data_IF_198859633165
#
_entry.id   IF_198859633165
#
_cell.length_a   1.000
_cell.length_b   1.000
_cell.length_c   1.000
_cell.angle_alpha   90.00
_cell.angle_beta   90.00
_cell.angle_gamma   90.00
#
_symmetry.space_group_name_H-M   'P 1'
#
loop_
_entity.id
_entity.type
_entity.pdbx_description
1 polymer ?
#
# COMPACT_ATOMS: atom_id res chain seq x y z
N UNK A 1 34.53 12.49 15.03
CA UNK A 1 33.63 13.09 15.02
C UNK A 1 33.59 14.88 15.54
N UNK A 2 34.06 15.25 14.48
CA UNK A 2 34.15 17.40 14.42
C UNK A 2 32.94 18.03 15.38
N UNK A 3 33.03 18.61 16.62
CA UNK A 3 32.52 19.32 17.25
C UNK A 3 31.58 20.01 16.91
N UNK A 4 29.84 19.72 17.12
CA UNK A 4 28.75 19.97 16.53
C UNK A 4 28.65 21.10 17.63
N UNK A 5 28.81 22.75 16.80
CA UNK A 5 28.81 23.77 17.69
C UNK A 5 27.27 24.64 18.48
N UNK A 6 26.15 24.27 17.94
CA UNK A 6 25.05 24.63 17.59
C UNK A 6 23.91 23.91 16.52
N UNK A 7 22.93 23.96 17.20
CA UNK A 7 21.69 23.17 16.63
C UNK A 7 21.30 23.24 15.34
N UNK A 8 22.16 24.39 14.47
CA UNK A 8 21.92 24.36 12.83
C UNK A 8 23.21 23.69 12.24
N UNK A 9 24.48 23.97 12.77
CA UNK A 9 24.98 22.80 12.11
C UNK A 9 25.21 21.34 12.53
N UNK A 10 24.15 21.13 13.35
CA UNK A 10 23.91 19.64 13.71
C UNK A 10 22.69 19.22 12.38
N UNK A 11 22.03 19.60 12.16
CA UNK A 11 20.84 19.65 11.00
C UNK A 11 21.61 19.81 9.72
N UNK A 12 22.37 20.81 9.46
CA UNK A 12 23.00 21.12 8.45
C UNK A 12 23.46 19.90 8.01
N UNK A 13 24.43 19.31 8.80
CA UNK A 13 25.64 17.95 8.57
C UNK A 13 24.55 16.92 9.09
N UNK A 14 23.20 16.77 9.44
CA UNK A 14 22.38 15.72 9.15
C UNK A 14 21.86 15.34 8.05
N UNK A 15 21.39 16.41 7.35
CA UNK A 15 20.96 16.44 5.97
C UNK A 15 21.67 16.19 5.09
N UNK A 16 23.11 16.83 5.06
CA UNK A 16 23.95 16.66 4.11
C UNK A 16 24.52 15.21 4.12
N UNK A 17 24.63 14.62 5.16
CA UNK A 17 25.09 13.25 4.98
C UNK A 17 24.37 12.52 4.45
N UNK A 18 22.64 12.63 4.36
CA UNK A 18 21.59 12.24 3.34
C UNK A 18 21.22 12.76 2.34
N UNK A 19 22.05 13.44 1.35
CA UNK A 19 21.91 14.26 0.35
C UNK A 19 21.08 15.49 0.27
N UNK A 20 20.57 15.77 1.45
CA UNK A 20 19.62 16.79 1.36
C UNK A 20 19.90 17.91 1.97
N UNK A 21 19.40 18.95 1.17
CA UNK A 21 19.87 20.41 1.38
C UNK A 21 18.55 20.71 2.36
N UNK A 22 17.44 20.69 2.61
CA UNK A 22 16.25 20.63 3.72
C UNK A 22 15.65 19.55 3.96
N UNK A 23 14.90 19.43 4.49
CA UNK A 23 13.73 18.12 4.86
C UNK A 23 13.06 18.63 3.84
N UNK A 24 12.58 17.22 3.63
CA UNK A 24 11.54 16.97 2.16
C UNK A 24 10.36 16.23 2.92
N UNK A 25 9.89 16.40 3.98
CA UNK A 25 8.86 15.96 4.66
C UNK A 25 8.50 14.16 4.77
N UNK A 26 9.65 13.74 4.38
CA UNK A 26 9.37 11.81 4.51
C UNK A 26 9.37 11.55 6.07
N UNK A 27 8.47 10.77 7.02
CA UNK A 27 8.81 10.62 7.99
C UNK A 27 9.91 10.82 8.59
N UNK A 28 9.93 10.62 9.94
CA UNK A 28 11.29 10.67 10.79
C UNK A 28 12.03 9.59 10.97
N UNK A 29 11.69 8.13 10.87
CA UNK A 29 11.73 7.07 11.44
C UNK A 29 13.03 6.94 10.15
N UNK A 30 12.35 7.39 8.76
CA UNK A 30 12.93 7.16 7.49
C UNK A 30 14.79 7.83 7.54
N UNK A 31 15.06 8.46 8.57
CA UNK A 31 16.40 9.42 8.42
C UNK A 31 17.34 8.36 8.97
N UNK A 32 16.43 7.43 10.23
CA UNK A 32 17.75 6.77 10.79
C UNK A 32 18.99 7.04 11.38
N UNK A 33 18.97 7.64 12.36
CA UNK A 33 20.06 8.71 13.14
C UNK A 33 20.90 7.90 14.08
N UNK A 34 22.15 7.97 13.70
CA UNK A 34 22.90 6.45 14.09
C UNK A 34 22.91 7.01 15.35
N UNK A 35 23.49 5.88 16.59
CA UNK A 35 23.09 6.06 17.69
C UNK A 35 24.40 7.03 18.39
N UNK A 36 25.42 7.11 17.69
CA UNK A 36 26.56 8.68 17.90
C UNK A 36 26.41 9.64 17.88
N UNK A 37 25.07 9.96 16.92
CA UNK A 37 24.46 11.47 16.41
C UNK A 37 23.52 11.35 17.53
N UNK A 38 22.73 10.34 17.69
CA UNK A 38 21.84 10.51 18.66
C UNK A 38 21.88 10.95 20.13
N UNK A 39 23.17 10.30 20.73
CA UNK A 39 24.12 10.71 21.54
C UNK A 39 24.49 12.40 21.85
N UNK A 40 25.13 12.42 20.25
CA UNK A 40 25.79 14.28 20.35
C UNK A 40 24.34 15.06 20.58
N UNK A 41 22.86 14.73 19.70
CA UNK A 41 21.78 15.18 19.75
C UNK A 41 21.60 15.86 21.37
N UNK A 42 21.33 14.38 22.18
CA UNK A 42 20.81 14.63 23.75
C UNK A 42 21.97 15.43 24.20
N UNK A 43 23.00 15.37 23.89
CA UNK A 43 24.12 16.40 25.09
C UNK A 43 23.64 17.80 24.13
N UNK A 44 24.03 18.05 22.86
CA UNK A 44 23.52 19.66 22.90
C UNK A 44 21.98 19.73 23.32
N UNK A 45 21.23 19.60 23.24
CA UNK A 45 19.84 19.40 23.79
C UNK A 45 19.94 19.68 25.20
N UNK A 46 20.70 19.42 26.31
CA UNK A 46 20.93 19.02 27.82
C UNK A 46 21.63 20.62 27.79
N UNK A 47 22.92 20.71 27.06
CA UNK A 47 23.89 21.90 27.07
C UNK A 47 23.74 23.47 26.55
N UNK A 48 22.82 22.81 25.37
CA UNK A 48 22.24 24.50 24.55
C UNK A 48 20.91 24.98 24.51
N UNK A 49 19.96 24.39 24.88
CA UNK A 49 18.61 24.45 25.37
C UNK A 49 18.52 26.07 24.71
N UNK A 50 17.68 26.17 23.35
CA UNK A 50 17.86 27.58 22.91
C UNK A 50 16.38 27.77 22.18
N UNK A 51 14.89 28.30 22.86
CA UNK A 51 13.99 28.08 22.03
C UNK A 51 14.08 28.48 20.56
N UNK A 52 14.61 27.71 19.49
CA UNK A 52 14.81 28.24 18.28
C UNK A 52 14.02 27.14 17.67
N UNK A 53 13.58 27.28 16.30
CA UNK A 53 13.05 26.48 15.17
C UNK A 53 14.02 25.36 15.11
N UNK A 54 15.36 25.67 15.33
CA UNK A 54 16.35 24.57 14.67
C UNK A 54 16.42 23.47 16.39
N UNK A 55 16.49 24.31 17.33
CA UNK A 55 16.30 22.92 18.42
C UNK A 55 15.10 22.80 18.32
N UNK A 56 13.66 23.33 18.27
CA UNK A 56 12.19 22.28 17.85
C UNK A 56 12.98 21.55 17.26
N UNK A 57 13.36 21.78 16.33
CA UNK A 57 13.14 20.12 15.51
C UNK A 57 14.31 19.51 15.46
N UNK A 58 15.44 19.76 16.42
CA UNK A 58 16.11 18.95 17.41
C UNK A 58 15.62 18.12 18.21
N UNK A 59 15.02 18.73 19.13
CA UNK A 59 14.00 18.28 20.38
C UNK A 59 12.94 17.17 19.80
N UNK A 60 11.84 17.16 18.18
CA UNK A 60 11.17 16.35 18.06
C UNK A 60 12.29 14.89 17.27
N UNK A 61 13.03 15.65 16.49
CA UNK A 61 13.94 14.26 15.98
C UNK A 61 14.38 13.48 17.45
N UNK A 62 14.85 13.92 18.17
CA UNK A 62 15.36 13.58 19.45
C UNK A 62 14.54 13.09 20.25
N UNK A 63 13.35 12.89 20.63
CA UNK A 63 12.25 12.47 21.47
C UNK A 63 11.76 10.59 20.20
N UNK A 64 11.53 11.64 19.33
CA UNK A 64 11.18 10.07 18.14
C UNK A 64 11.70 9.06 18.59
N UNK A 65 13.78 9.42 18.61
CA UNK A 65 14.42 8.29 19.19
C UNK A 65 14.80 7.75 19.90
N UNK A 66 14.22 8.47 21.37
CA UNK A 66 13.95 8.26 22.76
C UNK A 66 12.66 7.19 22.76
N UNK A 67 11.90 7.57 22.06
CA UNK A 67 10.52 6.89 22.39
C UNK A 67 10.75 5.43 21.40
N UNK A 68 11.74 5.25 20.50
CA UNK A 68 12.38 4.22 19.75
C UNK A 68 13.24 3.11 20.97
N UNK A 69 13.56 3.66 21.36
CA UNK A 69 14.60 2.79 22.19
C UNK A 69 14.33 1.97 22.94
N UNK A 70 14.89 0.78 23.57
CA UNK A 70 14.27 -0.01 24.10
C UNK A 70 14.72 0.09 25.64
N UNK A 71 15.84 0.95 25.91
CA UNK A 71 16.10 1.00 27.68
C UNK A 71 14.91 1.88 28.12
N UNK A 72 13.49 1.82 27.44
CA UNK A 72 12.78 2.66 28.92
C UNK A 72 11.48 1.66 28.50
N UNK A 73 11.58 -0.12 29.33
CA UNK A 73 10.17 -1.27 29.61
C UNK A 73 9.67 -0.26 30.41
N UNK A 74 8.54 0.94 30.14
CA UNK A 74 7.51 1.49 30.98
C UNK A 74 6.46 2.37 30.01
N UNK A 75 5.94 3.21 30.65
CA UNK A 75 4.56 4.25 30.11
C UNK A 75 5.53 5.62 30.06
N UNK A 76 5.86 5.68 28.96
CA UNK A 76 6.90 6.56 28.10
C UNK A 76 5.84 7.64 28.22
N UNK A 77 6.49 8.90 28.67
CA UNK A 77 5.84 10.49 28.83
C UNK A 77 6.22 11.08 29.07
N UNK A 78 5.47 12.68 28.81
CA UNK A 78 7.01 13.54 28.61
C UNK A 78 7.40 14.24 29.74
N UNK A 79 7.17 13.56 30.44
CA UNK A 79 8.68 13.74 31.83
C UNK A 79 9.79 12.82 31.44
N UNK A 80 9.79 11.40 31.01
CA UNK A 80 11.01 10.53 30.78
C UNK A 80 11.61 10.88 29.46
N UNK A 81 11.04 12.38 28.49
CA UNK A 81 11.66 12.72 27.80
C UNK A 81 12.63 14.16 28.14
N UNK A 82 11.71 15.12 28.48
CA UNK A 82 12.19 16.27 29.44
C UNK A 82 12.97 16.40 30.54
N UNK A 83 13.22 15.16 31.14
CA UNK A 83 14.37 14.57 32.12
C UNK A 83 15.19 14.35 31.89
N UNK A 84 15.49 13.37 30.58
CA UNK A 84 16.54 12.62 30.29
C UNK A 84 17.41 13.48 29.02
N UNK A 85 17.11 15.22 29.62
CA UNK A 85 17.79 16.06 28.53
C UNK A 85 18.13 17.33 29.96
N UNK A 86 17.74 17.56 31.20
CA UNK A 86 17.70 17.92 32.23
C UNK A 86 16.71 18.83 31.65
N UNK A 87 15.81 18.82 31.67
CA UNK A 87 15.07 20.61 30.82
C UNK A 87 13.17 20.02 31.35
N UNK A 88 13.15 19.18 32.51
CA UNK A 88 12.05 19.24 33.10
C UNK A 88 11.12 20.24 33.44
N UNK A 89 11.90 21.48 33.33
CA UNK A 89 11.01 22.65 34.07
C UNK A 89 9.93 23.24 33.03
N UNK A 90 10.45 22.78 31.46
CA UNK A 90 9.81 23.24 30.36
C UNK A 90 8.60 22.40 29.86
N UNK A 91 8.64 21.36 31.03
CA UNK A 91 7.15 20.02 30.96
C UNK A 91 5.99 20.67 30.76
N UNK A 92 5.26 21.54 30.69
CA UNK A 92 3.95 22.33 30.83
C UNK A 92 3.47 22.10 29.42
N UNK A 93 2.03 21.94 29.44
CA UNK A 93 0.93 21.95 28.02
C UNK A 93 1.76 22.88 26.81
N UNK A 94 1.32 24.05 27.44
CA UNK A 94 1.46 25.41 26.38
C UNK A 94 3.01 24.85 25.22
N UNK A 95 4.37 24.25 26.28
CA UNK A 95 5.58 24.68 25.97
C UNK A 95 5.24 23.67 24.74
N UNK A 96 5.33 22.43 25.45
CA UNK A 96 5.08 20.67 24.87
C UNK A 96 4.33 21.19 23.04
N UNK A 97 3.18 21.52 23.12
CA UNK A 97 2.38 21.45 22.07
C UNK A 97 3.49 22.80 20.85
N UNK A 98 3.64 24.15 21.45
CA UNK A 98 4.54 24.72 20.31
C UNK A 98 5.91 24.32 20.12
N UNK A 99 6.60 23.56 21.13
CA UNK A 99 7.78 23.20 20.94
C UNK A 99 7.71 22.01 19.11
N UNK A 100 6.83 20.82 19.96
CA UNK A 100 6.55 19.82 18.85
C UNK A 100 6.33 20.52 17.48
N UNK A 101 4.81 21.47 17.68
CA UNK A 101 4.27 22.02 16.27
C UNK A 101 5.57 22.40 15.40
N UNK A 102 6.38 23.28 16.22
CA UNK A 102 7.36 23.96 15.51
C UNK A 102 8.38 23.17 15.11
N UNK A 103 8.73 22.33 15.30
CA UNK A 103 9.64 20.97 15.28
C UNK A 103 8.89 20.12 13.98
N UNK A 104 7.68 19.78 13.94
CA UNK A 104 6.91 19.15 12.90
C UNK A 104 7.27 20.07 11.64
N UNK A 105 6.47 21.04 11.87
CA UNK A 105 6.54 22.01 10.68
C UNK A 105 8.09 22.40 9.98
N UNK A 106 9.36 22.43 10.66
CA UNK A 106 10.43 22.36 10.55
C UNK A 106 10.92 20.92 9.63
N UNK A 107 10.27 19.65 9.82
CA UNK A 107 10.54 18.55 9.19
C UNK A 107 9.41 18.26 8.19
N UNK A 108 8.49 19.31 7.59
CA UNK A 108 7.49 19.17 6.74
C UNK A 108 6.17 18.06 7.12
N UNK A 109 6.48 17.79 8.44
CA UNK A 109 5.30 17.14 8.69
C UNK A 109 3.72 17.59 9.45
N UNK A 110 2.93 16.45 9.40
CA UNK A 110 1.58 17.11 10.07
C UNK A 110 1.64 16.25 11.11
N UNK A 111 0.87 17.25 12.10
CA UNK A 111 0.51 16.20 13.85
C UNK A 111 -0.77 15.51 13.59
N UNK A 112 -1.33 14.54 14.28
CA UNK A 112 -2.45 13.61 13.91
C UNK A 112 -3.47 14.40 14.76
N UNK A 113 -4.39 14.78 14.03
CA UNK A 113 -5.01 15.79 14.44
C UNK A 113 -6.72 14.48 14.99
N UNK A 114 -6.28 13.82 16.38
CA UNK A 114 -7.38 12.86 16.76
C UNK A 114 -8.28 13.79 17.83
N UNK A 115 -9.08 12.40 18.30
CA UNK A 115 -9.94 13.65 18.99
C UNK A 115 -9.44 14.54 20.34
N UNK A 116 -8.03 14.47 20.91
CA UNK A 116 -7.52 15.06 21.23
C UNK A 116 -5.88 15.24 20.52
N UNK A 117 -5.52 16.45 20.27
CA UNK A 117 -3.99 16.63 19.81
C UNK A 117 -3.28 16.03 20.29
N UNK A 118 -3.05 15.03 20.14
CA UNK A 118 -2.26 14.09 20.64
C UNK A 118 -0.51 13.73 20.43
N UNK A 119 0.15 14.87 20.12
CA UNK A 119 1.23 15.39 20.10
C UNK A 119 2.76 13.89 20.57
N UNK A 120 2.10 13.50 21.46
CA UNK A 120 3.30 12.36 22.50
C UNK A 120 3.03 11.25 21.55
N UNK A 121 1.65 10.97 20.83
CA UNK A 121 1.18 9.77 20.03
C UNK A 121 1.89 10.10 18.51
N UNK A 122 2.10 11.05 18.03
CA UNK A 122 2.35 11.66 17.04
C UNK A 122 4.02 11.12 17.00
N UNK A 123 4.26 11.91 17.89
CA UNK A 123 5.75 11.89 18.58
C UNK A 123 6.08 9.70 18.20
N UNK A 124 5.30 9.30 18.85
CA UNK A 124 5.24 7.96 19.01
C UNK A 124 5.14 7.13 17.38
N UNK A 125 4.88 7.77 16.50
CA UNK A 125 4.48 7.28 15.21
C UNK A 125 5.44 7.52 14.41
N UNK A 126 5.94 8.74 14.27
CA UNK A 126 7.26 9.03 14.05
C UNK A 126 8.92 8.12 14.26
N UNK A 127 8.26 7.18 15.17
CA UNK A 127 9.29 6.35 15.54
C UNK A 127 9.23 5.07 14.52
N UNK A 128 8.69 4.72 14.12
CA UNK A 128 7.82 3.93 12.94
C UNK A 128 7.46 2.72 13.29
N UNK A 129 7.76 2.01 14.44
CA UNK A 129 7.25 0.76 14.91
C UNK A 129 7.46 1.31 16.31
N UNK A 130 6.50 1.57 17.17
CA UNK A 130 6.82 1.57 18.91
C UNK A 130 7.03 -0.20 19.23
N UNK A 131 7.80 0.04 20.18
CA UNK A 131 8.24 -0.93 21.13
C UNK A 131 6.56 -1.72 21.92
N UNK A 132 5.95 -0.48 21.83
CA UNK A 132 4.43 -0.81 22.73
C UNK A 132 3.44 -1.43 21.49
N UNK A 133 3.75 -1.40 20.41
CA UNK A 133 2.98 -2.14 18.96
C UNK A 133 3.66 -3.72 18.62
N UNK A 134 4.81 -3.89 19.47
CA UNK A 134 5.65 -5.09 19.49
C UNK A 134 5.13 -6.14 20.93
N UNK A 135 4.76 -5.17 21.67
CA UNK A 135 3.78 -6.18 22.88
C UNK A 135 2.75 -6.74 22.40
N UNK A 136 1.86 -6.09 21.86
CA UNK A 136 0.85 -7.45 21.06
C UNK A 136 0.80 -7.86 19.67
N UNK A 137 2.10 -8.68 19.36
CA UNK A 137 2.67 -9.46 18.32
C UNK A 137 2.11 -9.86 17.16
N UNK A 138 1.42 -9.94 17.83
CA UNK A 138 -0.08 -10.70 16.83
C UNK A 138 -0.69 -10.08 15.55
N UNK A 139 -0.99 -9.15 16.05
CA UNK A 139 -1.88 -8.13 15.63
C UNK A 139 -1.04 -7.99 14.02
N UNK A 140 0.05 -6.85 14.40
CA UNK A 140 0.88 -6.10 13.36
C UNK A 140 1.49 -7.64 12.38
N UNK A 141 2.26 -8.58 13.13
CA UNK A 141 2.30 -9.67 12.32
C UNK A 141 1.47 -10.14 11.19
N UNK A 142 0.58 -10.13 11.81
CA UNK A 142 -0.49 -10.95 11.02
C UNK A 142 -1.17 -10.00 9.66
N UNK A 143 -1.34 -8.82 9.82
CA UNK A 143 -1.47 -7.66 8.94
C UNK A 143 -0.32 -7.52 8.26
N UNK A 144 1.46 -7.54 8.47
CA UNK A 144 1.93 -7.40 7.51
C UNK A 144 2.25 -9.02 6.78
N UNK A 145 1.79 -10.48 7.37
CA UNK A 145 2.01 -11.69 7.14
C UNK A 145 0.94 -11.63 6.05
N UNK A 146 -0.25 -11.28 6.04
CA UNK A 146 -1.43 -11.20 5.31
C UNK A 146 -1.57 -10.84 4.13
N UNK A 147 -0.57 -9.36 4.11
CA UNK A 147 -0.21 -8.07 3.28
C UNK A 147 0.87 -8.64 2.51
N UNK A 148 1.88 -9.06 3.12
CA UNK A 148 2.66 -9.94 2.27
C UNK A 148 2.89 -10.92 1.53
N UNK A 149 1.58 -12.15 2.11
CA UNK A 149 1.01 -12.74 0.90
C UNK A 149 0.03 -12.38 -0.23
N UNK A 150 -0.30 -11.43 -0.13
CA UNK A 150 -0.91 -10.40 -1.16
C UNK A 150 0.35 -9.89 -2.12
N UNK A 151 1.39 -9.39 -1.78
CA UNK A 151 2.30 -9.31 -2.94
C UNK A 151 2.88 -10.05 -3.58
N UNK A 152 3.33 -11.49 -2.96
CA UNK A 152 3.73 -12.70 -3.13
C UNK A 152 2.86 -13.18 -4.09
N UNK A 153 1.55 -13.17 -4.01
CA UNK A 153 0.71 -13.93 -4.74
C UNK A 153 0.40 -13.07 -6.09
N UNK A 154 0.23 -11.90 -5.98
CA UNK A 154 -0.50 -11.24 -7.14
C UNK A 154 0.32 -9.86 -7.78
N UNK A 155 1.63 -9.92 -7.04
CA UNK A 155 2.47 -8.91 -7.32
C UNK A 155 2.15 -7.79 -7.74
N UNK A 156 1.18 -6.92 -6.86
CA UNK A 156 0.44 -6.05 -6.45
C UNK A 156 1.80 -4.93 -6.38
N UNK A 157 1.44 -3.74 -7.23
CA UNK A 157 2.48 -2.22 -6.77
C UNK A 157 1.71 -1.78 -5.38
N UNK A 158 3.21 -0.80 -4.96
CA UNK A 158 2.83 0.25 -3.63
C UNK A 158 1.41 0.36 -3.56
N UNK A 159 0.86 1.35 -4.94
CA UNK A 159 -0.24 1.92 -4.67
C UNK A 159 -1.37 0.63 -4.88
N UNK A 160 -1.53 -0.22 -4.92
CA UNK A 160 -2.62 -1.34 -5.19
C UNK A 160 -2.78 -1.71 -3.80
N UNK A 161 -1.50 -2.09 -2.89
CA UNK A 161 -1.05 -2.37 -2.00
C UNK A 161 -2.04 -2.12 -0.42
N UNK A 162 -2.08 -0.05 -0.49
CA UNK A 162 -2.39 0.40 0.40
C UNK A 162 -4.16 0.07 0.61
N UNK A 163 -5.01 0.21 -0.19
CA UNK A 163 -6.40 -0.36 -0.49
C UNK A 163 -6.81 -1.54 0.68
N UNK A 164 -5.43 -2.50 0.22
CA UNK A 164 -5.70 -3.86 1.02
C UNK A 164 -5.34 -3.54 2.29
N UNK A 165 -4.11 -2.89 2.89
CA UNK A 165 -3.79 -2.91 4.19
C UNK A 165 -5.33 -2.08 5.27
N UNK A 166 -6.01 -1.06 4.08
CA UNK A 166 -6.59 -0.45 5.25
C UNK A 166 -8.05 -0.99 5.38
N UNK A 167 -8.22 -1.90 4.36
CA UNK A 167 -9.75 -2.73 4.46
C UNK A 167 -9.01 -4.03 5.89
N UNK A 168 -8.07 -4.54 5.95
CA UNK A 168 -7.64 -5.15 6.66
C UNK A 168 -7.31 -4.87 8.56
N UNK A 169 -7.40 -3.19 8.49
CA UNK A 169 -7.21 -2.92 9.56
C UNK A 169 -7.93 -2.71 10.84
N UNK A 170 -9.19 -3.06 9.94
CA UNK A 170 -10.78 -3.21 11.20
C UNK A 170 -9.98 -4.71 11.73
N UNK A 171 -9.73 -5.82 11.05
CA UNK A 171 -9.44 -7.02 10.91
C UNK A 171 -8.64 -7.34 12.49
N UNK A 172 -7.40 -6.80 12.30
CA UNK A 172 -6.46 -6.77 13.37
C UNK A 172 -6.77 -4.94 13.91
N UNK A 173 -6.67 -5.05 15.39
CA UNK A 173 -7.02 -4.15 16.06
C UNK A 173 -5.73 -3.03 15.95
N UNK A 174 -5.01 -2.60 15.16
CA UNK A 174 -4.22 -1.45 15.01
C UNK A 174 -4.54 0.04 15.72
N UNK A 175 -3.64 0.41 16.45
CA UNK A 175 -4.32 1.91 17.21
C UNK A 175 -4.60 2.46 16.50
N UNK A 176 -5.71 3.56 16.37
CA UNK A 176 -6.14 4.63 15.62
C UNK A 176 -4.75 5.64 15.05
N UNK A 177 -3.84 5.57 16.09
CA UNK A 177 -2.68 6.67 15.80
C UNK A 177 -2.02 6.00 14.52
N UNK A 178 -2.00 5.00 14.10
CA UNK A 178 -1.15 3.99 13.29
C UNK A 178 -1.43 4.20 11.90
N UNK A 179 -3.31 4.48 12.07
CA UNK A 179 -4.34 4.25 10.63
C UNK A 179 -4.00 5.57 9.41
N UNK A 180 -2.75 5.76 9.75
CA UNK A 180 -2.27 6.56 8.39
C UNK A 180 -1.76 6.22 7.14
N UNK A 181 -1.51 6.96 6.08
CA UNK A 181 -1.02 6.48 4.89
C UNK A 181 0.23 6.34 4.80
N UNK A 182 0.92 7.13 6.14
CA UNK A 182 2.81 6.55 6.39
C UNK A 182 2.88 4.90 6.94
N UNK A 183 1.58 4.65 7.97
CA UNK A 183 2.05 3.64 7.91
C UNK A 183 1.94 2.76 7.10
N UNK A 184 0.71 2.61 6.41
CA UNK A 184 0.33 1.61 5.38
C UNK A 184 1.52 1.53 4.37
N UNK A 185 2.20 2.85 3.69
CA UNK A 185 3.54 2.73 3.37
C UNK A 185 4.33 1.86 4.24
N UNK A 186 4.76 2.08 5.35
CA UNK A 186 5.71 1.68 5.83
C UNK A 186 5.71 0.06 6.06
N UNK A 187 4.28 -0.22 5.92
CA UNK A 187 3.88 -2.09 5.48
C UNK A 187 4.17 -2.66 4.37
N UNK A 188 3.72 -2.03 3.68
CA UNK A 188 4.07 -1.79 2.06
C UNK A 188 5.36 -1.57 1.54
N UNK A 189 6.48 -0.78 1.67
CA UNK A 189 7.98 -1.01 1.81
C UNK A 189 8.38 -2.58 2.79
N UNK A 190 8.14 -2.85 3.84
CA UNK A 190 8.69 -3.96 4.62
C UNK A 190 8.19 -4.98 3.62
N UNK A 191 7.11 -5.12 3.05
CA UNK A 191 6.50 -6.45 2.32
C UNK A 191 7.63 -6.77 1.13
N UNK A 192 7.68 -5.02 -0.03
CA UNK A 192 8.38 -5.29 -1.09
C UNK A 192 10.03 -5.87 -0.35
N UNK A 193 10.28 -4.99 1.00
CA UNK A 193 12.13 -6.15 1.34
C UNK A 193 12.08 -7.39 1.20
N UNK A 194 10.91 -7.65 1.96
CA UNK A 194 10.56 -9.14 2.53
C UNK A 194 10.77 -10.37 1.17
N UNK A 195 9.84 -9.60 0.33
CA UNK A 195 9.81 -10.60 -1.14
C UNK A 195 11.04 -10.19 -2.15
N UNK A 196 11.85 -8.97 -1.76
CA UNK A 196 13.09 -9.11 -2.24
C UNK A 196 14.28 -10.06 -1.90
N UNK A 197 13.98 -10.37 -0.35
CA UNK A 197 14.93 -11.27 0.15
C UNK A 197 14.59 -12.48 -0.04
N UNK A 198 13.34 -13.06 0.38
CA UNK A 198 12.70 -14.40 -0.07
C UNK A 198 13.06 -14.90 -0.93
N UNK A 199 12.82 -13.90 -2.68
CA UNK A 199 13.50 -14.27 -3.61
C UNK A 199 15.34 -14.45 -4.46
N UNK A 200 15.44 -13.48 -3.63
CA UNK A 200 16.75 -13.12 -4.19
C UNK A 200 18.12 -14.42 -3.36
N UNK A 201 17.41 -14.74 -2.07
CA UNK A 201 18.28 -15.88 -1.16
C UNK A 201 17.28 -17.09 -1.28
N UNK A 202 16.51 -16.80 -1.94
CA UNK A 202 15.82 -18.52 -1.94
C UNK A 202 15.29 -19.05 -0.46
N UNK A 203 14.92 -18.23 0.11
CA UNK A 203 14.55 -18.15 1.83
C UNK A 203 13.66 -19.61 2.49
N UNK A 204 12.89 -19.42 1.28
CA UNK A 204 11.76 -20.78 0.96
C UNK A 204 12.21 -22.17 1.18
N UNK A 205 13.56 -22.16 0.65
CA UNK A 205 14.27 -23.65 0.71
C UNK A 205 15.10 -23.72 1.44
N UNK A 206 15.20 -22.86 2.82
CA UNK A 206 16.61 -22.93 3.97
C UNK A 206 15.59 -23.13 5.12
N UNK A 207 16.48 -24.03 5.86
CA UNK A 207 15.82 -24.80 7.34
C UNK A 207 15.97 -23.15 8.18
N UNK A 208 16.71 -22.62 8.14
CA UNK A 208 16.99 -21.31 9.03
C UNK A 208 17.27 -20.27 8.09
N UNK A 209 15.85 -19.58 7.96
CA UNK A 209 16.33 -18.69 6.50
C UNK A 209 17.08 -17.40 7.08
N UNK A 210 16.33 -16.95 8.35
CA UNK A 210 17.57 -15.72 9.07
C UNK A 210 18.44 -15.53 9.28
N UNK A 211 19.31 -17.06 9.75
CA UNK A 211 20.57 -17.01 9.79
C UNK A 211 21.27 -17.50 8.11
N UNK A 212 20.76 -18.02 7.71
CA UNK A 212 21.05 -17.80 6.01
C UNK A 212 21.53 -16.59 5.32
N UNK A 213 20.30 -15.61 5.89
CA UNK A 213 20.39 -14.26 5.18
C UNK A 213 21.30 -13.02 6.13
N UNK A 214 21.23 -13.36 7.29
CA UNK A 214 22.43 -13.00 8.18
C UNK A 214 23.80 -13.33 7.33
N UNK A 215 24.09 -14.47 7.22
CA UNK A 215 25.32 -15.04 6.88
C UNK A 215 25.74 -14.61 5.11
N UNK A 216 24.94 -14.44 4.21
CA UNK A 216 24.68 -13.86 3.12
C UNK A 216 24.94 -12.31 2.70
N UNK A 217 24.26 -11.97 3.58
CA UNK A 217 23.56 -10.29 3.74
C UNK A 217 24.24 -9.71 5.32
N UNK A 218 25.25 -9.48 5.64
CA UNK A 218 25.09 -8.89 6.79
C UNK A 218 25.04 -7.50 7.70
N UNK A 219 24.37 -6.98 6.01
CA UNK A 219 24.02 -5.83 6.68
C UNK A 219 22.70 -4.95 6.39
N UNK A 220 22.04 -6.42 5.76
CA UNK A 220 20.84 -6.39 5.22
C UNK A 220 19.59 -5.96 6.21
N UNK A 221 20.05 -5.56 7.81
CA UNK A 221 19.10 -4.36 8.66
C UNK A 221 18.86 -3.17 8.77
N UNK A 222 20.16 -3.08 7.67
CA UNK A 222 20.16 -1.50 7.38
C UNK A 222 19.93 -0.99 5.94
N UNK A 223 19.32 -1.92 5.72
CA UNK A 223 18.32 -2.12 3.96
C UNK A 223 17.33 -1.81 4.31
N UNK A 224 16.47 -2.34 5.68
CA UNK A 224 15.33 -2.50 6.15
C UNK A 224 14.54 -1.05 5.89
N UNK A 225 13.38 -0.53 5.75
CA UNK A 225 12.71 0.50 5.38
C UNK A 225 13.08 1.86 6.87
N UNK A 226 13.03 0.60 8.19
CA UNK A 226 13.10 1.56 9.28
C UNK A 226 14.45 1.10 10.06
N UNK A 227 15.03 1.53 10.99
CA UNK A 227 15.67 0.93 11.63
C UNK A 227 15.46 -0.12 12.54
N UNK A 228 16.33 -1.07 12.64
CA UNK A 228 15.85 -2.09 13.50
C UNK A 228 17.28 -2.17 14.90
N UNK A 229 17.03 -1.49 15.88
CA UNK A 229 18.07 -2.23 16.94
C UNK A 229 17.35 -2.37 17.75
N UNK A 230 18.03 -3.17 18.75
CA UNK A 230 17.39 -3.64 20.03
C UNK A 230 16.78 -4.95 20.25
N UNK A 231 16.95 -5.96 21.39
CA UNK A 231 16.71 -7.62 20.59
C UNK A 231 15.97 -7.35 20.34
N UNK A 232 14.38 -7.12 21.17
CA UNK A 232 12.61 -6.88 20.64
C UNK A 232 12.87 -6.83 19.50
N UNK A 233 13.79 -5.85 18.61
CA UNK A 233 12.98 -5.29 17.61
C UNK A 233 13.47 -6.57 16.28
N UNK A 234 14.67 -7.06 16.98
CA UNK A 234 15.50 -8.02 16.11
C UNK A 234 14.70 -9.39 16.08
N UNK A 235 14.49 -9.67 17.31
CA UNK A 235 13.07 -11.22 17.26
C UNK A 235 12.17 -10.76 16.67
N UNK A 236 11.97 -9.70 16.69
CA UNK A 236 10.13 -9.47 15.70
C UNK A 236 10.48 -10.07 14.37
N UNK A 237 11.74 -8.98 13.51
CA UNK A 237 11.88 -8.96 12.45
C UNK A 237 12.64 -10.60 12.21
N UNK A 238 13.37 -10.98 12.85
CA UNK A 238 13.92 -12.71 12.91
C UNK A 238 12.77 -13.64 12.58
N UNK A 239 11.83 -12.95 12.91
CA UNK A 239 10.77 -14.32 13.52
C UNK A 239 9.53 -13.98 12.05
N UNK A 240 9.33 -12.10 11.62
CA UNK A 240 8.41 -12.31 10.30
C UNK A 240 9.57 -12.98 9.52
N UNK A 241 10.78 -12.98 9.24
CA UNK A 241 11.26 -13.19 8.05
C UNK A 241 11.18 -15.11 8.02
N UNK A 242 11.40 -15.72 9.34
CA UNK A 242 11.29 -16.95 9.48
C UNK A 242 9.79 -17.46 8.45
N UNK A 243 8.67 -17.01 9.62
CA UNK A 243 7.22 -17.06 8.83
C UNK A 243 7.54 -16.76 7.51
N UNK A 244 7.48 -15.69 6.96
CA UNK A 244 7.12 -15.11 5.45
C UNK A 244 7.66 -16.37 4.73
N UNK A 245 9.34 -16.78 4.86
CA UNK A 245 9.89 -17.71 3.94
C UNK A 245 9.02 -18.80 4.07
N UNK A 246 8.13 -19.18 4.38
CA UNK A 246 7.46 -20.80 4.94
C UNK A 246 6.35 -19.74 4.55
N UNK A 247 5.55 -18.95 4.27
CA UNK A 247 3.79 -18.73 3.83
C UNK A 247 4.51 -19.25 2.62
N UNK A 248 3.21 -20.23 2.51
CA UNK A 248 2.52 -20.38 1.11
C UNK A 248 1.60 -19.05 0.67
N UNK A 249 2.23 -18.96 -1.08
CA UNK A 249 1.13 -18.51 -1.94
C UNK A 249 -0.01 -18.63 -1.51
N UNK A 250 -1.00 -17.45 -1.26
CA UNK A 250 -2.13 -17.83 -2.05
C UNK A 250 -2.93 -17.97 -2.98
N UNK A 251 -3.18 -19.13 -3.48
CA UNK A 251 -3.63 -19.73 -5.14
C UNK A 251 -4.08 -18.58 -5.51
N UNK A 252 -3.59 -18.08 -6.98
CA UNK A 252 -4.50 -16.85 -7.60
C UNK A 252 -5.45 -16.98 -7.72
N UNK A 253 -6.28 -15.84 -7.05
CA UNK A 253 -7.60 -15.21 -7.39
C UNK A 253 -8.03 -16.23 -8.41
N UNK A 254 -9.35 -16.88 -8.08
CA UNK A 254 -10.01 -17.87 -9.11
C UNK A 254 -10.44 -17.36 -9.91
N UNK A 255 -10.51 -16.14 -9.29
CA UNK A 255 -11.52 -15.11 -10.27
C UNK A 255 -10.43 -14.00 -11.21
N UNK A 256 -10.55 -14.11 -12.73
CA UNK A 256 -9.57 -13.76 -13.13
C UNK A 256 -9.79 -11.86 -14.10
N UNK A 257 -9.94 -11.28 -13.74
CA UNK A 257 -10.88 -9.85 -14.71
C UNK A 257 -9.89 -9.00 -15.73
N UNK A 258 -9.82 -9.20 -16.79
CA UNK A 258 -9.64 -8.56 -17.79
C UNK A 258 -10.18 -7.59 -18.40
N UNK A 259 -10.04 -6.08 -18.60
CA UNK A 259 -11.14 -5.04 -19.21
C UNK A 259 -10.44 -4.91 -20.29
N UNK A 260 -10.99 -4.80 -21.55
CA UNK A 260 -10.47 -4.73 -22.76
C UNK A 260 -11.62 -3.52 -23.50
N UNK A 261 -10.68 -2.93 -24.33
CA UNK A 261 -11.36 -1.76 -25.40
C UNK A 261 -11.78 -2.68 -27.08
N UNK A 262 -12.54 -2.85 -27.20
CA UNK A 262 -12.65 -3.26 -28.30
C UNK A 262 -13.87 -1.99 -30.02
N UNK A 263 -13.38 -2.50 -31.20
CA UNK A 263 -14.12 -1.31 -31.67
C UNK A 263 -14.86 -2.35 -32.86
N UNK A 264 -15.90 -2.12 -32.44
CA UNK A 264 -17.21 -3.02 -33.70
C UNK A 264 -17.91 -1.91 -34.40
N UNK A 265 -17.81 -2.10 -35.65
CA UNK A 265 -18.69 -0.89 -36.53
C UNK A 265 -17.84 0.57 -36.29
N UNK A 266 -17.03 0.64 -36.08
CA UNK A 266 -16.76 2.21 -36.02
C UNK A 266 -16.99 2.68 -34.37
N UNK A 267 -17.80 1.77 -33.31
CA UNK A 267 -17.81 2.50 -32.22
C UNK A 267 -17.06 1.85 -31.36
N UNK A 268 -16.63 1.83 -29.98
CA UNK A 268 -15.60 1.57 -28.72
C UNK A 268 -16.80 1.31 -28.06
N UNK A 269 -16.01 -0.15 -27.91
CA UNK A 269 -16.58 -0.47 -26.68
C UNK A 269 -16.08 -1.53 -25.77
N UNK A 270 -15.98 -0.84 -24.50
CA UNK A 270 -15.60 -1.48 -22.95
C UNK A 270 -16.34 -2.86 -22.98
N UNK A 271 -15.24 -3.86 -22.53
CA UNK A 271 -15.70 -4.98 -22.18
C UNK A 271 -15.09 -5.96 -21.31
N UNK A 272 -15.35 -6.11 -19.98
CA UNK A 272 -14.60 -7.34 -19.06
C UNK A 272 -14.96 -8.17 -18.86
N UNK A 273 -13.90 -9.26 -19.39
CA UNK A 273 -14.05 -10.78 -19.28
C UNK A 273 -13.80 -11.46 -18.23
N UNK A 274 -14.52 -12.20 -17.32
CA UNK A 274 -14.29 -12.98 -16.14
C UNK A 274 -13.54 -14.67 -16.94
N UNK A 275 -12.59 -14.59 -16.16
CA UNK A 275 -12.07 -16.02 -16.52
C UNK A 275 -11.85 -16.71 -14.94
N UNK A 276 -11.88 -18.11 -14.96
CA UNK A 276 -11.32 -18.85 -13.99
C UNK A 276 -10.82 -20.17 -14.61
N UNK A 277 -9.41 -20.39 -14.16
CA UNK A 277 -9.00 -21.30 -14.45
C UNK A 277 -9.48 -22.82 -13.89
N UNK A 278 -9.52 -23.96 -14.60
CA UNK A 278 -10.21 -25.37 -13.97
C UNK A 278 -8.90 -25.34 -13.03
N UNK A 279 -9.45 -25.77 -11.75
CA UNK A 279 -8.49 -26.51 -10.81
C UNK A 279 -8.95 -26.63 -9.62
N UNK A 280 -8.32 -26.52 -8.64
CA UNK A 280 -8.65 -26.96 -7.19
C UNK A 280 -8.07 -25.95 -6.30
N UNK A 281 -9.09 -25.15 -5.88
CA UNK A 281 -8.62 -23.79 -5.32
C UNK A 281 -9.35 -23.76 -3.98
N UNK A 282 -8.27 -22.63 -2.63
CA UNK A 282 -8.87 -22.54 -1.55
C UNK A 282 -10.28 -21.61 -1.95
N UNK A 283 -11.10 -21.78 -0.26
CA UNK A 283 -12.42 -20.74 -0.14
C UNK A 283 -11.94 -19.36 -0.77
N UNK A 284 -10.74 -19.00 -0.21
CA UNK A 284 -10.16 -17.57 0.04
C UNK A 284 -9.89 -16.98 -1.63
N UNK A 285 -9.42 -18.03 -2.30
CA UNK A 285 -9.12 -17.82 -3.71
C UNK A 285 -10.36 -16.81 -4.71
N UNK A 286 -11.61 -17.01 -3.62
CA UNK A 286 -12.83 -16.79 -4.57
C UNK A 286 -13.28 -15.86 -3.64
N UNK A 287 -12.53 -15.50 -2.02
CA UNK A 287 -13.18 -14.22 -1.38
C UNK A 287 -13.83 -14.75 -0.24
N UNK A 288 -14.44 -15.79 -0.46
CA UNK A 288 -15.09 -16.24 0.71
C UNK A 288 -14.68 -16.71 2.03
N UNK A 289 -15.36 -16.30 3.03
CA UNK A 289 -14.55 -16.21 4.54
C UNK A 289 -15.19 -17.58 5.37
N UNK A 290 -14.40 -18.56 5.64
CA UNK A 290 -14.49 -19.68 6.50
C UNK A 290 -16.07 -19.87 6.73
N UNK A 291 -16.77 -19.45 7.32
CA UNK A 291 -18.08 -19.50 7.94
C UNK A 291 -18.95 -19.39 6.65
N UNK A 292 -19.05 -18.33 5.73
CA UNK A 292 -19.26 -18.27 4.20
C UNK A 292 -19.07 -19.36 3.75
N UNK A 293 -17.79 -19.96 3.37
CA UNK A 293 -17.57 -21.41 2.79
C UNK A 293 -18.35 -22.35 3.59
N UNK A 294 -18.24 -22.81 4.69
CA UNK A 294 -19.08 -23.98 5.24
C UNK A 294 -20.81 -24.25 5.11
N UNK A 295 -20.87 -22.83 5.20
CA UNK A 295 -22.58 -22.68 4.21
C UNK A 295 -22.98 -23.10 3.24
N UNK A 296 -21.97 -22.98 2.75
CA UNK A 296 -22.15 -23.50 1.13
C UNK A 296 -22.68 -25.09 0.76
N UNK A 297 -23.19 -25.62 0.09
CA UNK A 297 -23.61 -26.88 -0.20
C UNK A 297 -22.26 -27.27 -0.55
N UNK A 298 -22.08 -28.70 -1.27
CA UNK A 298 -21.22 -29.81 -1.76
C UNK A 298 -21.37 -29.40 -3.25
N UNK A 299 -22.00 -28.71 -3.98
CA UNK A 299 -22.23 -28.67 -5.14
C UNK A 299 -22.56 -27.21 -4.96
N UNK A 300 -22.37 -26.06 -5.71
CA UNK A 300 -22.88 -24.96 -6.11
C UNK A 300 -22.27 -23.94 -7.13
N UNK A 301 -22.66 -22.67 -7.27
CA UNK A 301 -22.67 -22.25 -8.50
C UNK A 301 -21.71 -20.50 -8.62
N UNK A 302 -21.26 -20.20 -9.01
CA UNK A 302 -21.12 -18.69 -9.36
C UNK A 302 -22.33 -18.26 -10.67
N UNK A 303 -22.80 -16.98 -9.62
CA UNK A 303 -23.44 -16.55 -10.47
C UNK A 303 -23.47 -14.36 -10.67
N UNK A 304 -23.53 -14.23 -12.13
CA UNK A 304 -23.98 -13.01 -11.67
C UNK A 304 -25.26 -12.00 -11.85
N UNK A 305 -25.79 -11.10 -10.84
CA UNK A 305 -26.60 -10.39 -10.82
C UNK A 305 -26.75 -9.23 -10.88
N UNK A 306 -27.54 -8.88 -11.82
CA UNK A 306 -27.42 -7.45 -12.60
C UNK A 306 -29.02 -7.13 -12.61
N UNK A 307 -29.06 -5.74 -11.80
CA UNK A 307 -30.83 -5.30 -11.68
C UNK A 307 -31.31 -6.70 -10.88
N UNK A 308 -31.21 -7.10 -10.52
CA UNK A 308 -32.53 -7.89 -10.06
C UNK A 308 -32.32 -9.27 -10.99
N UNK A 309 -31.60 -9.38 -11.87
CA UNK A 309 -31.52 -10.53 -12.58
C UNK A 309 -30.21 -11.69 -12.40
N UNK A 310 -30.97 -13.22 -11.96
CA UNK A 310 -29.24 -13.83 -12.06
C UNK A 310 -29.27 -14.47 -13.24
N UNK A 311 -27.65 -14.67 -13.37
CA UNK A 311 -27.78 -15.76 -14.52
C UNK A 311 -26.17 -16.34 -13.59
N UNK A 312 -26.11 -17.89 -13.94
CA UNK A 312 -25.32 -18.71 -13.52
C UNK A 312 -24.37 -18.44 -14.75
N UNK A 313 -23.09 -18.79 -14.34
CA UNK A 313 -21.42 -18.53 -14.81
C UNK A 313 -20.99 -20.06 -14.93
N UNK A 314 -20.65 -20.35 -13.95
CA UNK A 314 -19.69 -21.97 -13.91
C UNK A 314 -20.05 -22.56 -12.26
N UNK A 315 -20.00 -23.96 -12.16
CA UNK A 315 -20.32 -24.92 -11.28
C UNK A 315 -19.19 -25.15 -10.93
N UNK A 316 -19.25 -25.43 -9.11
CA UNK A 316 -18.13 -25.69 -8.54
C UNK A 316 -18.41 -26.77 -7.52
N UNK A 317 -17.29 -27.87 -7.00
CA UNK A 317 -17.74 -28.64 -5.92
C UNK A 317 -16.52 -28.14 -5.20
N UNK A 318 -17.12 -28.72 -3.67
CA UNK A 318 -16.38 -28.22 -2.48
C UNK A 318 -15.63 -30.10 -2.44
N UNK A 319 -14.25 -29.42 -1.80
CA UNK A 319 -13.33 -30.74 -1.26
C UNK A 319 -12.96 -30.47 -0.07
N UNK A 320 -12.74 -32.26 0.64
CA UNK A 320 -12.22 -32.03 2.35
C UNK A 320 -11.44 -30.61 2.29
N UNK A 321 -10.95 -29.92 3.17
CA UNK A 321 -10.44 -29.09 3.86
C UNK A 321 -10.59 -28.01 3.28
N UNK A 322 -11.62 -27.30 3.04
CA UNK A 322 -11.67 -26.12 2.95
C UNK A 322 -11.80 -25.46 1.40
N UNK A 323 -11.61 -26.49 0.13
CA UNK A 323 -11.53 -26.24 -0.73
C UNK A 323 -12.71 -26.83 -1.91
N UNK A 324 -12.54 -25.39 -2.91
CA UNK A 324 -13.01 -25.67 -4.40
C UNK A 324 -12.51 -26.17 -5.37
N UNK A 325 -13.19 -27.30 -6.03
CA UNK A 325 -13.09 -27.64 -7.43
C UNK A 325 -13.57 -26.35 -8.32
N UNK A 326 -13.36 -26.00 -8.68
CA UNK A 326 -13.66 -25.19 -10.80
C UNK A 326 -13.20 -25.71 -11.44
N UNK A 327 -14.72 -26.14 -12.23
CA UNK A 327 -14.90 -26.93 -13.51
C UNK A 327 -13.84 -25.34 -14.80
N UNK A 328 -13.29 -24.47 -14.20
CA UNK A 328 -13.05 -23.34 -15.43
C UNK A 328 -14.39 -23.08 -15.95
N UNK A 329 -13.85 -21.46 -15.97
CA UNK A 329 -14.87 -20.19 -16.84
C UNK A 329 -13.55 -19.88 -17.62
N UNK A 330 -14.31 -19.55 -19.20
CA UNK A 330 -13.13 -18.94 -20.04
C UNK A 330 -13.66 -18.33 -20.66
N UNK A 331 -12.83 -16.51 -20.74
CA UNK A 331 -13.39 -15.38 -21.24
C UNK A 331 -14.69 -14.88 -20.81
N UNK A 332 -15.23 -14.89 -20.06
CA UNK A 332 -17.03 -14.94 -19.99
C UNK A 332 -16.99 -13.52 -19.90
N UNK A 333 -17.98 -12.84 -20.89
CA UNK A 333 -18.00 -11.28 -21.16
C UNK A 333 -19.42 -11.19 -20.16
N UNK A 334 -19.15 -9.83 -18.87
CA UNK A 334 -19.44 -9.97 -18.27
C UNK A 334 -20.66 -8.64 -19.23
N UNK A 335 -21.82 -8.47 -18.40
CA UNK A 335 -22.72 -7.76 -19.33
C UNK A 335 -22.74 -6.33 -19.78
N UNK A 336 -22.91 -5.81 -20.76
CA UNK A 336 -22.43 -4.42 -21.53
C UNK A 336 -22.30 -3.60 -20.49
N UNK A 337 -23.24 -3.37 -19.98
CA UNK A 337 -23.73 -2.52 -18.81
C UNK A 337 -22.78 -1.98 -17.70
N UNK A 338 -21.58 -2.87 -17.43
CA UNK A 338 -20.76 -3.22 -16.22
C UNK A 338 -20.26 -1.55 -15.58
N UNK A 339 -20.10 -1.18 -16.46
CA UNK A 339 -19.74 0.06 -16.07
C UNK A 339 -20.84 1.18 -15.73
N UNK A 340 -21.61 1.09 -16.43
CA UNK A 340 -22.97 1.73 -15.47
C UNK A 340 -23.75 1.11 -14.78
N UNK A 341 -23.70 0.17 -14.53
CA UNK A 341 -24.71 -1.02 -13.66
C UNK A 341 -24.24 -1.47 -12.39
N UNK A 342 -24.81 -1.57 -11.73
CA UNK A 342 -24.39 -2.66 -10.21
C UNK A 342 -24.74 -3.93 -10.40
N UNK A 343 -23.30 -4.32 -10.56
CA UNK A 343 -23.72 -5.84 -10.74
C UNK A 343 -22.74 -6.44 -9.49
N UNK A 344 -23.35 -7.43 -9.13
CA UNK A 344 -22.78 -8.39 -8.31
C UNK A 344 -22.41 -9.61 -8.36
N UNK A 345 -21.12 -10.69 -8.05
CA UNK A 345 -20.93 -12.04 -7.74
C UNK A 345 -21.54 -12.61 -7.01
N UNK A 346 -22.20 -13.64 -6.89
CA UNK A 346 -23.15 -14.44 -5.83
C UNK A 346 -22.70 -15.94 -6.04
N UNK A 347 -22.03 -16.42 -4.89
CA UNK A 347 -22.95 -18.04 -5.06
C UNK A 347 -23.72 -18.87 -4.31
N UNK A 348 -24.32 -19.14 -4.79
CA UNK A 348 -25.47 -20.01 -4.57
C UNK A 348 -25.73 -21.47 -5.28
N UNK A 349 -26.99 -22.21 -4.41
CA UNK A 349 -27.12 -23.18 -4.84
C UNK A 349 -28.48 -23.26 -5.83
N UNK A 350 -28.81 -24.12 -6.19
CA UNK A 350 -30.20 -24.03 -7.31
C UNK A 350 -31.22 -23.92 -6.48
N UNK A 351 -30.81 -24.39 -5.46
CA UNK A 351 -32.14 -23.74 -4.49
C UNK A 351 -31.98 -22.71 -3.41
N UNK A 352 -31.58 -21.51 -3.96
CA UNK A 352 -31.12 -20.12 -3.90
C UNK A 352 -31.66 -19.54 -2.44
N UNK A 353 -30.95 -20.43 -1.00
CA UNK A 353 -31.10 -20.02 0.15
C UNK A 353 -29.82 -19.67 1.12
N UNK A 354 -28.84 -19.00 0.40
CA UNK A 354 -27.50 -18.87 0.59
C UNK A 354 -26.88 -18.17 -0.41
N UNK A 355 -26.78 -16.72 -0.19
CA UNK A 355 -26.11 -16.03 -0.87
C UNK A 355 -24.61 -15.32 -0.48
N UNK A 356 -23.43 -15.24 -1.05
CA UNK A 356 -22.33 -15.00 0.00
C UNK A 356 -21.72 -13.89 -1.69
N UNK A 357 -21.62 -12.78 -1.65
CA UNK A 357 -21.53 -11.59 -2.32
C UNK A 357 -19.68 -11.80 -2.30
N UNK A 358 -19.23 -11.51 -3.43
CA UNK A 358 -17.52 -12.06 -3.75
C UNK A 358 -17.70 -10.34 -3.45
N UNK A 359 -16.66 -9.99 -2.54
CA UNK A 359 -15.72 -8.93 -2.11
C UNK A 359 -14.67 -8.46 -3.35
N UNK A 360 -14.15 -9.74 -3.76
CA UNK A 360 -13.09 -8.99 -5.05
C UNK A 360 -13.80 -8.52 -5.92
N UNK A 361 -15.04 -8.90 -6.38
CA UNK A 361 -15.50 -8.45 -7.32
C UNK A 361 -15.73 -6.72 -7.80
N UNK A 362 -15.73 -5.96 -6.62
CA UNK A 362 -15.71 -4.59 -6.08
C UNK A 362 -14.30 -3.81 -6.72
N UNK A 363 -13.49 -4.88 -6.85
CA UNK A 363 -12.03 -4.19 -6.77
C UNK A 363 -11.89 -4.12 -8.10
N UNK A 364 -12.34 -4.73 -8.95
CA UNK A 364 -12.41 -5.09 -10.73
C UNK A 364 -13.43 -4.26 -11.50
N UNK A 365 -13.72 -2.93 -10.51
CA UNK A 365 -15.12 -2.52 -11.21
C UNK A 365 -13.75 -1.04 -11.83
N UNK A 366 -14.41 -0.62 -13.08
CA UNK A 366 -13.37 0.30 -13.78
C UNK A 366 -14.66 1.43 -13.93
N UNK A 367 -14.34 2.25 -12.69
CA UNK A 367 -15.02 3.81 -12.93
C UNK A 367 -15.02 5.01 -13.54
N UNK A 368 -15.77 4.94 -14.53
CA UNK A 368 -15.61 6.00 -15.74
C UNK A 368 -15.76 7.56 -15.24
N UNK A 369 -15.44 7.62 -13.96
CA UNK A 369 -15.17 9.08 -13.33
C UNK A 369 -14.01 10.01 -13.63
N UNK A 370 -12.98 8.88 -13.83
CA UNK A 370 -11.45 9.17 -13.88
C UNK A 370 -11.04 9.07 -15.46
N UNK A 371 -9.69 9.78 -16.12
CA UNK A 371 -9.74 9.47 -17.08
C UNK A 371 -8.78 7.67 -17.16
N UNK A 372 -9.26 6.67 -18.23
CA UNK A 372 -8.95 5.68 -18.67
C UNK A 372 -7.52 5.84 -19.55
N UNK A 373 -6.96 4.53 -19.18
CA UNK A 373 -5.76 4.26 -19.86
C UNK A 373 -5.63 2.90 -20.81
N UNK A 374 -5.76 2.35 -21.93
CA UNK A 374 -5.61 1.16 -22.66
C UNK A 374 -4.40 1.03 -22.87
N UNK A 375 -3.22 0.10 -23.32
CA UNK A 375 -2.94 -0.46 -23.97
C UNK A 375 -2.91 -1.33 -25.08
N UNK A 376 -1.99 -1.28 -26.28
CA UNK A 376 -2.44 -2.96 -26.57
C UNK A 376 -1.08 -3.90 -26.72
N UNK A 377 -1.55 -5.01 -26.76
CA UNK A 377 -0.64 -5.84 -26.09
C UNK A 377 -0.30 -6.71 -27.64
N UNK A 378 0.47 -7.69 -27.73
CA UNK A 378 0.62 -8.23 -29.02
C UNK A 378 -0.43 -9.04 -30.04
N UNK A 379 -1.03 -9.49 -29.20
CA UNK A 379 -2.12 -9.93 -29.68
C UNK A 379 -3.09 -8.91 -30.83
N UNK A 380 -2.98 -7.96 -30.71
CA UNK A 380 -4.06 -6.99 -30.82
C UNK A 380 -4.66 -6.08 -30.36
N UNK A 381 -4.88 -6.72 -28.85
CA UNK A 381 -6.35 -6.56 -27.88
C UNK A 381 -5.72 -4.90 -27.24
N UNK A 382 -6.89 -4.00 -26.82
CA UNK A 382 -6.36 -2.91 -26.43
C UNK A 382 -7.17 -3.46 -24.93
N UNK A 383 -5.74 -3.67 -23.83
CA UNK A 383 -6.20 -3.63 -22.67
C UNK A 383 -6.00 -2.64 -21.47
N UNK A 384 -7.15 -2.91 -20.47
CA UNK A 384 -7.03 -1.58 -19.60
C UNK A 384 -5.58 -1.29 -18.45
N UNK A 385 -5.17 -0.57 -18.72
CA UNK A 385 -3.58 -0.33 -17.92
C UNK A 385 -3.99 0.60 -16.23
N UNK A 386 -5.00 0.96 -16.50
CA UNK A 386 -5.52 2.02 -14.78
C UNK A 386 -5.77 3.26 -15.98
N UNK A 387 -6.59 3.94 -14.46
CA UNK A 387 -6.95 5.07 -14.21
C UNK A 387 -5.73 6.10 -14.47
N UNK A 388 -5.59 7.58 -15.18
CA UNK A 388 -4.59 8.50 -14.88
C UNK A 388 -4.78 9.13 -13.34
N UNK A 389 -3.56 9.70 -13.23
CA UNK A 389 -1.96 9.53 -13.39
C UNK A 389 -1.60 7.94 -13.68
N UNK A 390 -0.55 7.99 -14.57
CA UNK A 390 0.30 6.58 -14.33
C UNK A 390 1.25 7.09 -15.60
N UNK A 391 2.30 5.74 -15.47
CA UNK A 391 3.50 5.72 -16.37
C UNK A 391 3.46 4.64 -17.26
N UNK A 392 3.51 4.09 -18.50
CA UNK A 392 3.44 3.03 -19.38
C UNK A 392 5.15 3.19 -19.81
N UNK A 393 5.19 1.67 -20.31
CA UNK A 393 6.18 1.27 -20.94
C UNK A 393 5.87 1.38 -22.53
N UNK A 394 5.06 1.33 -22.86
CA UNK A 394 4.46 1.32 -24.16
C UNK A 394 4.53 2.73 -24.66
N UNK A 395 4.61 2.67 -26.11
CA UNK A 395 5.12 3.88 -26.63
C UNK A 395 3.60 4.83 -27.67
N UNK A 396 2.56 3.79 -27.50
CA UNK A 396 1.08 4.28 -27.74
C UNK A 396 -0.10 3.71 -26.51
N UNK A 397 -1.05 4.15 -26.08
CA UNK A 397 -2.16 4.31 -25.37
C UNK A 397 -3.26 4.64 -26.12
N UNK A 398 -4.26 4.24 -25.67
CA UNK A 398 -5.87 4.61 -25.74
C UNK A 398 -6.12 5.34 -24.44
N UNK A 399 -6.58 6.77 -24.34
CA UNK A 399 -6.86 7.69 -23.18
C UNK A 399 -8.12 7.75 -23.06
N UNK A 400 -9.19 7.53 -22.45
CA UNK A 400 -10.90 7.82 -22.64
C UNK A 400 -11.22 8.88 -21.88
N UNK A 401 -11.61 9.82 -21.79
CA UNK A 401 -12.16 10.78 -20.78
C UNK A 401 -13.66 11.37 -21.38
N UNK A 402 -14.54 11.99 -20.15
CA UNK A 402 -15.59 12.61 -20.34
C UNK A 402 -15.45 13.74 -20.87
N UNK A 403 -15.33 14.13 -22.26
CA UNK A 403 -15.36 15.78 -22.08
C UNK A 403 -15.69 16.53 -21.56
N UNK A 404 -16.99 16.23 -21.18
CA UNK A 404 -17.66 17.65 -20.41
C UNK A 404 -16.81 17.75 -18.94
N UNK A 405 -16.17 16.95 -17.96
CA UNK A 405 -15.28 16.96 -17.20
C UNK A 405 -13.77 17.03 -17.56
N UNK A 406 -13.42 16.53 -18.35
CA UNK A 406 -11.37 16.20 -18.82
C UNK A 406 -11.45 17.34 -20.82
N UNK A 407 -10.11 17.59 -20.29
CA UNK A 407 -10.07 17.92 -21.45
C UNK A 407 -8.47 17.84 -21.64
N UNK A 408 -7.73 17.54 -22.74
CA UNK A 408 -6.46 16.96 -23.23
C UNK A 408 -5.96 17.73 -23.55
N UNK A 409 -4.45 18.81 -23.30
CA UNK A 409 -3.62 19.50 -23.40
C UNK A 409 -2.76 18.95 -24.88
N UNK A 410 -2.09 19.75 -25.64
CA UNK A 410 -1.33 19.25 -26.76
C UNK A 410 -1.53 18.58 -28.12
N UNK A 411 -1.99 18.70 -28.84
CA UNK A 411 -2.65 18.15 -30.02
C UNK A 411 -1.70 17.88 -31.03
N UNK A 412 -1.04 16.44 -30.96
CA UNK A 412 -1.20 16.05 -32.17
C UNK A 412 -1.69 14.61 -32.18
N UNK A 413 -3.02 14.62 -31.28
CA UNK A 413 -3.60 13.54 -30.93
C UNK A 413 -5.00 13.35 -31.63
N UNK A 414 -5.39 12.14 -32.70
CA UNK A 414 -6.18 11.40 -32.99
C UNK A 414 -7.23 11.39 -31.78
N UNK A 415 -8.55 11.81 -31.84
CA UNK A 415 -9.59 11.44 -31.61
C UNK A 415 -9.86 10.10 -32.66
N UNK A 416 -9.88 8.69 -32.29
CA UNK A 416 -9.96 7.93 -33.03
C UNK A 416 -11.71 7.22 -32.79
N UNK A 417 -12.45 7.69 -31.90
CA UNK A 417 -13.64 7.55 -31.74
C UNK A 417 -14.72 7.80 -30.44
N UNK A 418 -15.50 7.79 -30.63
CA UNK A 418 -16.70 7.64 -28.91
C UNK A 418 -16.52 5.91 -28.67
N UNK A 419 -16.98 5.85 -27.27
CA UNK A 419 -17.33 5.09 -26.84
C UNK A 419 -19.51 5.39 -26.58
N UNK A 420 -20.31 4.15 -26.75
CA UNK A 420 -21.68 4.89 -26.84
C UNK A 420 -22.30 5.19 -25.84
N UNK A 421 -21.53 5.14 -24.04
CA UNK A 421 -21.40 6.00 -23.10
C UNK A 421 -21.34 6.94 -22.97
N UNK A 422 -20.62 7.73 -24.06
CA UNK A 422 -20.20 9.29 -23.95
C UNK A 422 -18.89 9.55 -23.83
N UNK A 423 -17.90 8.50 -23.04
CA UNK A 423 -16.15 9.22 -23.33
C UNK A 423 -15.98 8.97 -24.61
N UNK A 424 -15.02 9.75 -24.81
CA UNK A 424 -14.14 9.72 -25.92
C UNK A 424 -13.09 9.44 -26.10
N UNK A 425 -12.25 8.71 -26.85
CA UNK A 425 -11.49 7.62 -27.21
C UNK A 425 -10.55 8.48 -27.96
N UNK A 426 -9.31 8.59 -27.22
CA UNK A 426 -7.95 9.53 -27.64
C UNK A 426 -7.03 8.18 -27.67
N UNK A 427 -6.43 8.33 -29.15
CA UNK A 427 -5.13 8.06 -29.11
C UNK A 427 -3.90 8.58 -28.70
N UNK A 428 -3.19 8.41 -28.12
CA UNK A 428 -2.40 9.13 -27.38
C UNK A 428 -0.52 8.63 -28.01
N UNK A 429 0.03 9.21 -28.46
CA UNK A 429 1.57 8.36 -28.84
C UNK A 429 2.90 9.72 -28.20
N UNK A 430 2.75 10.51 -27.14
CA UNK A 430 3.45 10.83 -26.81
C UNK A 430 2.81 11.65 -25.08
N UNK A 431 3.65 11.66 -24.03
CA UNK A 431 3.12 12.54 -22.35
C UNK A 431 1.97 13.43 -23.09
N UNK A 432 1.20 13.00 -22.08
CA UNK A 432 -0.11 14.08 -22.06
C UNK A 432 -0.69 14.05 -20.51
N UNK A 433 -1.24 15.59 -20.78
CA UNK A 433 -1.23 15.85 -20.04
C UNK A 433 -2.82 16.57 -19.98
N UNK A 434 -3.73 15.79 -18.69
CA UNK A 434 -5.18 15.72 -18.70
C UNK A 434 -5.81 16.64 -17.46
N UNK A 435 -6.38 17.74 -17.86
CA UNK A 435 -7.47 18.65 -17.12
C UNK A 435 -8.93 18.58 -16.58
N UNK A 436 -9.09 18.27 -15.41
CA UNK A 436 -9.78 18.56 -14.81
C UNK A 436 -10.49 19.80 -14.91
N UNK A 437 -11.65 19.95 -15.87
CA UNK A 437 -12.31 21.63 -16.30
C UNK A 437 -12.98 21.90 -15.07
N UNK A 438 -13.30 21.20 -13.73
CA UNK A 438 -14.09 21.70 -12.70
C UNK A 438 -13.20 21.69 -11.12
N UNK A 439 -11.92 21.36 -10.99
CA UNK A 439 -11.62 20.79 -10.21
C UNK A 439 -9.56 21.70 -9.73
N UNK A 440 -9.61 21.97 -11.03
CA UNK A 440 -8.27 22.67 -11.25
C UNK A 440 -7.07 21.68 -10.81
N UNK A 441 -7.41 20.39 -11.09
CA UNK A 441 -6.41 19.74 -10.91
C UNK A 441 -6.14 18.93 -12.51
N UNK A 442 -4.92 18.36 -12.96
CA UNK A 442 -4.27 17.33 -13.70
C UNK A 442 -3.91 16.48 -13.53
N UNK A 443 -4.41 15.75 -14.00
CA UNK A 443 -4.08 14.50 -14.59
C UNK A 443 -2.52 13.96 -15.51
N UNK A 444 -1.98 13.27 -15.34
CA UNK A 444 -0.66 12.93 -16.91
C UNK A 444 -0.89 11.13 -16.88
N UNK A 445 -0.46 11.28 -18.12
CA UNK A 445 0.14 9.93 -18.87
C UNK A 445 0.84 9.53 -19.08
N UNK A 446 2.97 9.29 -18.79
CA UNK A 446 3.52 9.19 -19.07
C UNK A 446 4.01 7.79 -20.22
N UNK A 447 4.37 8.35 -21.08
CA UNK A 447 4.58 6.95 -21.88
C UNK A 447 6.20 6.69 -22.21
N UNK A 448 6.70 5.56 -22.35
CA UNK A 448 7.93 5.62 -23.03
C UNK A 448 8.88 5.41 -21.35
N UNK A 449 8.31 5.33 -20.56
CA UNK A 449 8.77 5.33 -18.86
C UNK A 449 9.04 4.00 -18.07
N UNK A 450 9.64 3.57 -17.62
CA UNK A 450 10.15 2.61 -16.26
C UNK A 450 8.04 2.81 -15.83
N UNK A 451 7.65 1.47 -16.22
CA UNK A 451 5.85 1.55 -15.84
C UNK A 451 5.74 1.93 -14.45
N UNK A 452 4.94 2.66 -14.12
CA UNK A 452 4.86 2.41 -12.80
C UNK A 452 3.84 1.19 -12.33
N UNK A 453 4.29 0.67 -11.46
CA UNK A 453 3.80 -0.88 -11.62
C UNK A 453 1.97 -1.29 -11.16
N UNK A 454 1.79 -0.56 -12.33
CA UNK A 454 -0.32 -0.61 -12.19
C UNK A 454 -0.27 -0.93 -13.32
N UNK A 455 -1.19 -2.42 -13.23
CA UNK A 455 -1.62 -3.40 -14.22
C UNK A 455 -1.14 -3.57 -15.64
N UNK A 456 -0.55 -4.95 -15.54
CA UNK A 456 -1.13 -6.03 -16.30
C UNK A 456 -0.68 -7.21 -15.12
N UNK A 457 -2.38 -7.93 -14.75
CA UNK A 457 -1.88 -9.12 -14.25
C UNK A 457 -1.83 -10.22 -15.21
N UNK A 458 -0.53 -9.66 -16.09
CA UNK A 458 -0.15 -10.80 -16.96
C UNK A 458 0.40 -12.06 -15.94
N UNK A 459 -0.69 -12.69 -16.29
CA UNK A 459 -1.10 -14.33 -16.04
C UNK A 459 -0.35 -15.14 -16.86
N UNK A 460 0.75 -14.86 -17.84
CA UNK A 460 1.55 -15.94 -17.87
C UNK A 460 2.18 -17.32 -17.45
#
# INVERSE_FOLDING_TARGET
>A
MGNVKNFMDFITRFLEKRKLKEPDGRPLYEYKISNGRYQALKALLKENWEDSQECNACFVLYSVEFLRSESSEGHLNWDCIFDSIGKGNLNFPASRSRIVENGFKYWKREIFQGQNREFLETLRFESGLPNSSLHDNNNLSSLIKSTFQLVESYRLSEDELIPFIEDRIDKYPIPMVLRQENFYGLVTKLCFKFLEFKEKYELASKSNPTEYLQNHRTNWRAEMPLKIEGDRMNEFFNKIISDISKLEKIEPLALRFETILTEINGEFIIKTLLSIPKGVYSHEAFGLKEDEFDTLPGYFSLNIEVEGKIKSLTSFTKINCGKISARGLDGFILPFDVINKEWVLTFSSENMELRVESEIAKYFKVQSSEPLVFIEENNGKWVFKGAAPLKIKELVCRVLIDESLYSIENLELQKVGKIVEGLTVYQVDSDCLINDINNQSAFWVKLAQEADNNKILDFS
#
